data_IF_181518573823
#
_entry.id   IF_181518573823
#
_cell.length_a   1.000
_cell.length_b   1.000
_cell.length_c   1.000
_cell.angle_alpha   90.00
_cell.angle_beta   90.00
_cell.angle_gamma   90.00
#
_symmetry.space_group_name_H-M   'P 1'
#
loop_
_entity.id
_entity.type
_entity.pdbx_description
1 polymer ?
#
# COMPACT_ATOMS: atom_id res chain seq x y z
N UNK A 1 -62.75 37.87 6.78
CA UNK A 1 -61.77 38.21 6.15
C UNK A 1 -60.94 38.23 7.97
N UNK A 2 -60.05 37.20 8.23
CA UNK A 2 -58.65 36.83 8.49
C UNK A 2 -57.76 38.43 8.41
N UNK A 3 -56.76 38.83 9.28
CA UNK A 3 -56.22 37.63 10.95
C UNK A 3 -54.92 38.51 10.91
N UNK A 4 -55.06 38.43 12.24
CA UNK A 4 -53.49 37.93 13.15
C UNK A 4 -52.48 38.84 12.72
N UNK A 5 -52.60 39.88 14.19
CA UNK A 5 -51.84 40.13 15.43
C UNK A 5 -49.85 39.29 14.60
N UNK A 6 -48.88 39.96 14.33
CA UNK A 6 -47.38 40.06 14.28
C UNK A 6 -47.00 39.65 15.76
N UNK A 7 -46.39 38.76 16.28
CA UNK A 7 -45.67 38.87 17.18
C UNK A 7 -44.09 38.49 16.80
N UNK A 8 -43.20 38.86 17.00
CA UNK A 8 -41.87 37.98 16.60
C UNK A 8 -41.26 37.26 17.52
N UNK A 9 -41.45 35.85 17.25
CA UNK A 9 -41.36 34.34 17.76
C UNK A 9 -39.80 34.59 17.96
N UNK A 10 -38.78 34.59 18.98
CA UNK A 10 -37.37 34.10 19.36
C UNK A 10 -36.90 32.98 19.10
N UNK A 11 -36.02 32.70 17.90
CA UNK A 11 -35.62 30.97 17.55
C UNK A 11 -34.56 30.93 18.47
N UNK A 12 -34.71 30.36 19.54
CA UNK A 12 -34.04 29.58 20.49
C UNK A 12 -33.33 28.07 19.58
N UNK A 13 -32.00 28.01 20.02
CA UNK A 13 -31.17 26.72 20.04
C UNK A 13 -30.63 26.01 19.01
N UNK A 14 -29.57 26.06 18.44
CA UNK A 14 -29.17 24.46 17.89
C UNK A 14 -27.69 24.71 18.00
N UNK A 15 -26.68 23.60 18.52
CA UNK A 15 -24.98 23.47 18.77
C UNK A 15 -24.63 23.31 17.68
N UNK A 16 -23.57 23.22 18.07
CA UNK A 16 -22.31 22.70 16.79
C UNK A 16 -22.09 21.89 16.56
N UNK A 17 -22.36 21.91 15.08
CA UNK A 17 -22.18 21.54 13.73
C UNK A 17 -21.12 20.38 13.95
N UNK A 18 -21.11 19.34 14.38
CA UNK A 18 -20.19 18.29 14.42
C UNK A 18 -20.60 17.78 12.67
N UNK A 19 -19.16 18.01 11.95
CA UNK A 19 -19.27 17.72 10.48
C UNK A 19 -18.18 16.30 10.59
N UNK A 20 -19.05 15.49 10.89
CA UNK A 20 -18.43 13.68 10.67
C UNK A 20 -17.73 13.91 9.46
N UNK A 21 -16.64 13.59 9.26
CA UNK A 21 -15.32 13.78 8.18
C UNK A 21 -15.90 11.78 7.71
N UNK A 22 -16.54 11.77 6.63
CA UNK A 22 -17.07 10.73 5.83
C UNK A 22 -15.83 9.61 6.11
N UNK A 23 -15.56 8.71 6.97
CA UNK A 23 -14.88 7.28 6.79
C UNK A 23 -16.08 6.33 5.82
N UNK A 24 -15.69 6.68 4.32
CA UNK A 24 -16.76 5.64 3.15
C UNK A 24 -15.62 4.72 2.76
N UNK A 25 -15.57 3.70 2.79
CA UNK A 25 -15.14 2.91 2.27
C UNK A 25 -14.68 1.26 2.70
N UNK A 26 -15.23 1.04 4.00
CA UNK A 26 -14.87 -0.52 4.52
C UNK A 26 -16.40 -0.71 5.16
N UNK A 27 -17.17 -0.78 4.06
CA UNK A 27 -18.52 -1.64 4.52
C UNK A 27 -18.28 -3.21 4.32
N UNK A 28 -18.56 -3.96 5.20
CA UNK A 28 -19.31 -5.09 5.43
C UNK A 28 -18.07 -6.14 4.65
N UNK A 29 -17.92 -7.14 5.30
CA UNK A 29 -17.50 -8.52 4.72
C UNK A 29 -18.09 -9.05 6.00
N UNK A 30 -18.72 -10.35 5.74
CA UNK A 30 -19.72 -10.52 6.82
C UNK A 30 -19.04 -11.63 7.98
N UNK A 31 -19.30 -11.94 8.96
CA UNK A 31 -18.40 -12.28 9.82
C UNK A 31 -18.25 -13.75 10.23
N UNK A 32 -18.13 -14.77 9.15
CA UNK A 32 -18.10 -16.37 9.34
C UNK A 32 -17.15 -16.87 8.32
N UNK A 33 -16.40 -16.12 7.64
CA UNK A 33 -14.82 -16.90 6.98
C UNK A 33 -13.58 -16.77 8.20
N UNK A 34 -12.96 -17.24 9.12
CA UNK A 34 -11.87 -17.17 9.58
C UNK A 34 -11.12 -17.21 8.44
N UNK A 35 -10.24 -15.79 8.24
CA UNK A 35 -9.81 -15.50 7.48
C UNK A 35 -8.56 -16.06 7.30
N UNK A 36 -7.86 -16.59 6.24
CA UNK A 36 -6.91 -17.67 6.49
C UNK A 36 -5.48 -16.77 6.17
N UNK A 37 -5.02 -16.94 7.44
CA UNK A 37 -3.53 -16.15 7.02
C UNK A 37 -2.94 -16.73 5.85
N UNK A 38 -2.12 -15.85 4.94
CA UNK A 38 -1.51 -17.02 3.73
C UNK A 38 -0.23 -15.89 3.58
N UNK A 39 0.97 -16.64 3.21
CA UNK A 39 2.31 -16.10 2.79
C UNK A 39 2.37 -15.61 1.60
N UNK A 40 1.87 -14.71 0.69
CA UNK A 40 2.07 -14.16 -0.25
C UNK A 40 3.64 -13.42 -0.43
N UNK A 41 4.08 -13.98 -1.95
CA UNK A 41 4.98 -13.06 -2.28
C UNK A 41 4.72 -12.10 -3.79
N UNK A 42 5.15 -11.00 -3.57
CA UNK A 42 4.63 -9.82 -4.96
C UNK A 42 6.43 -9.41 -5.23
N UNK A 43 6.61 -10.55 -6.11
CA UNK A 43 7.87 -10.48 -7.24
C UNK A 43 7.50 -9.30 -8.35
N UNK A 44 8.27 -7.91 -7.91
CA UNK A 44 7.91 -6.87 -9.13
C UNK A 44 8.88 -6.69 -9.78
N UNK A 45 9.04 -6.65 -11.04
CA UNK A 45 10.11 -6.37 -12.28
C UNK A 45 10.07 -5.42 -12.55
N UNK A 46 8.45 -4.45 -12.58
CA UNK A 46 8.17 -3.19 -13.35
C UNK A 46 8.91 -1.78 -12.87
N UNK A 47 9.37 -0.98 -13.51
CA UNK A 47 10.82 -0.01 -13.00
C UNK A 47 9.21 1.30 -13.66
N UNK A 48 10.02 2.68 -13.46
CA UNK A 48 9.11 3.94 -13.65
C UNK A 48 8.37 3.69 -15.05
N UNK A 49 8.90 2.94 -16.15
CA UNK A 49 8.72 3.04 -17.45
C UNK A 49 7.55 2.58 -17.61
N UNK A 50 6.73 1.68 -16.25
CA UNK A 50 5.39 1.84 -15.92
C UNK A 50 4.76 1.63 -14.91
N UNK A 51 5.57 3.06 -14.16
CA UNK A 51 5.29 3.10 -12.69
C UNK A 51 3.92 3.16 -12.59
N UNK A 52 2.67 3.53 -12.97
CA UNK A 52 1.04 3.24 -12.63
C UNK A 52 1.10 1.36 -12.94
N UNK A 53 1.59 0.97 -13.60
CA UNK A 53 1.58 -0.67 -13.10
C UNK A 53 2.27 -1.47 -11.85
N UNK A 54 3.46 -0.68 -11.71
CA UNK A 54 4.42 -1.04 -10.44
C UNK A 54 3.10 -0.51 -9.26
N UNK A 55 2.75 1.02 -9.14
CA UNK A 55 1.62 1.30 -8.53
C UNK A 55 0.70 0.51 -8.13
N UNK A 56 0.13 -0.24 -9.45
CA UNK A 56 -1.10 -1.31 -8.79
C UNK A 56 -0.44 -2.89 -8.01
N UNK A 57 0.67 -3.08 -8.34
CA UNK A 57 1.40 -4.49 -8.06
C UNK A 57 1.44 -4.21 -5.85
N UNK A 58 2.07 -3.03 -5.79
CA UNK A 58 2.25 -2.05 -4.21
C UNK A 58 1.09 -2.11 -3.80
N UNK A 59 -0.57 -1.77 -4.86
CA UNK A 59 -2.06 -1.42 -3.34
C UNK A 59 -2.17 -2.55 -3.33
N UNK A 60 -1.85 -3.95 -4.35
CA UNK A 60 -2.42 -5.48 -4.26
C UNK A 60 -1.97 -5.74 -2.51
N UNK A 61 -0.08 -5.60 -2.49
CA UNK A 61 0.48 -5.90 -1.32
C UNK A 61 0.32 -5.16 -0.55
N UNK A 62 -0.10 -3.76 -0.24
CA UNK A 62 -0.71 -2.97 0.67
C UNK A 62 -1.84 -3.55 1.54
N UNK A 63 -2.51 -3.56 0.31
CA UNK A 63 -3.92 -4.32 0.70
C UNK A 63 -3.80 -6.06 0.95
N UNK A 64 -3.05 -6.37 0.55
CA UNK A 64 -3.11 -7.98 1.50
C UNK A 64 -2.43 -8.05 2.82
N UNK A 65 -1.49 -7.28 3.08
CA UNK A 65 -0.95 -6.64 4.11
C UNK A 65 -1.72 -5.92 5.37
N UNK A 66 -2.61 -5.17 4.92
CA UNK A 66 -3.66 -4.69 5.74
C UNK A 66 -4.67 -5.82 6.31
N UNK A 67 -4.94 -6.62 5.43
CA UNK A 67 -5.70 -7.98 5.69
C UNK A 67 -5.26 -8.85 6.60
N UNK A 68 -4.21 -8.55 6.76
CA UNK A 68 -3.67 -9.71 8.32
C UNK A 68 -2.67 -10.89 7.16
N UNK A 69 -2.56 -10.96 5.88
CA UNK A 69 -1.56 -11.84 5.23
C UNK A 69 -0.60 -11.66 5.29
N UNK A 70 0.64 -12.42 5.72
CA UNK A 70 1.92 -12.49 5.29
C UNK A 70 2.70 -11.96 4.58
N UNK A 71 2.98 -10.73 4.33
CA UNK A 71 3.19 -10.04 3.17
C UNK A 71 4.81 -10.28 2.62
N UNK A 72 5.54 -10.53 1.68
CA UNK A 72 6.81 -10.00 1.49
C UNK A 72 6.81 -9.64 -0.33
N UNK A 73 7.63 -8.65 -0.29
CA UNK A 73 7.85 -7.55 -1.66
C UNK A 73 9.03 -8.33 -1.79
N UNK A 74 9.57 -8.51 -3.23
CA UNK A 74 11.02 -9.31 -4.01
C UNK A 74 10.54 -8.24 -5.29
N UNK A 75 11.88 -7.18 -5.34
CA UNK A 75 11.96 -6.19 -6.31
C UNK A 75 13.09 -6.81 -7.01
N UNK A 76 13.17 -6.95 -8.34
CA UNK A 76 14.02 -7.09 -9.41
C UNK A 76 14.05 -6.40 -10.32
N UNK A 77 15.28 -6.43 -11.26
CA UNK A 77 15.44 -5.61 -12.30
C UNK A 77 15.54 -4.12 -12.07
N UNK A 78 14.58 -3.29 -12.59
CA UNK A 78 14.35 -1.60 -12.44
C UNK A 78 13.77 -1.48 -11.14
N UNK A 79 12.78 -2.52 -10.82
CA UNK A 79 11.66 -2.41 -10.02
C UNK A 79 12.65 -2.03 -8.49
N UNK A 80 13.61 -2.55 -8.26
CA UNK A 80 14.99 -2.10 -6.99
C UNK A 80 14.46 -0.57 -6.91
N UNK A 81 14.67 0.68 -7.56
CA UNK A 81 14.27 1.94 -7.23
C UNK A 81 13.26 2.22 -6.84
N UNK A 82 11.84 1.60 -6.55
CA UNK A 82 10.59 2.04 -5.78
C UNK A 82 11.39 1.56 -4.42
N UNK A 83 12.43 0.75 -3.90
CA UNK A 83 13.00 1.22 -2.65
C UNK A 83 13.95 1.85 -1.84
N UNK A 84 14.38 2.84 -2.96
CA UNK A 84 15.06 3.78 -3.08
C UNK A 84 14.59 5.57 -2.47
N UNK A 85 15.40 5.81 -1.28
CA UNK A 85 14.43 7.41 -0.86
C UNK A 85 14.56 8.22 -1.86
N UNK A 86 13.34 8.27 -1.76
CA UNK A 86 12.70 9.80 -2.81
C UNK A 86 11.82 9.23 -3.80
N UNK A 87 12.44 8.30 -4.59
CA UNK A 87 12.20 7.87 -5.99
C UNK A 87 10.88 7.40 -5.88
N UNK A 88 9.83 6.79 -4.61
CA UNK A 88 8.96 7.00 -5.14
C UNK A 88 7.65 8.11 -5.24
N UNK A 89 8.53 9.42 -4.51
CA UNK A 89 7.92 10.83 -4.14
C UNK A 89 7.21 11.16 -5.51
N UNK A 90 5.82 11.98 -5.46
CA UNK A 90 4.70 12.40 -6.73
C UNK A 90 4.56 11.21 -7.72
N UNK A 91 4.84 9.66 -7.73
CA UNK A 91 4.42 8.68 -8.35
C UNK A 91 3.13 8.03 -8.19
N UNK A 92 2.30 8.33 -9.50
CA UNK A 92 0.84 7.84 -8.94
C UNK A 92 0.26 6.92 -10.44
N UNK A 93 -0.89 6.73 -9.88
CA UNK A 93 -1.65 5.39 -11.06
C UNK A 93 -2.19 6.66 -11.82
N UNK A 94 -2.72 6.08 -13.01
CA UNK A 94 -3.92 6.33 -13.55
C UNK A 94 -5.55 6.80 -12.42
N UNK A 95 -6.00 6.14 -11.35
CA UNK A 95 -6.50 6.06 -10.37
C UNK A 95 -6.49 7.00 -9.19
N UNK A 96 -5.35 7.57 -9.37
CA UNK A 96 -4.93 8.58 -8.25
C UNK A 96 -4.11 7.93 -6.72
N UNK A 97 -3.72 6.74 -6.61
CA UNK A 97 -2.76 6.15 -5.68
C UNK A 97 -1.85 6.22 -6.05
N UNK A 98 -1.28 6.88 -4.99
CA UNK A 98 0.00 7.06 -4.52
C UNK A 98 1.23 6.15 -4.26
N UNK A 99 2.50 5.65 -5.04
CA UNK A 99 3.29 4.77 -4.79
C UNK A 99 3.87 4.78 -3.11
N UNK A 100 4.14 5.95 -2.99
CA UNK A 100 4.55 6.60 -1.55
C UNK A 100 4.22 6.43 -0.77
N UNK A 101 2.75 6.51 -0.57
CA UNK A 101 1.62 5.95 1.04
C UNK A 101 1.40 4.30 0.52
N UNK A 102 1.62 4.03 -0.59
CA UNK A 102 1.22 2.09 -0.29
C UNK A 102 2.69 1.56 -0.19
N UNK A 103 3.87 2.30 -0.39
CA UNK A 103 5.30 1.88 0.51
C UNK A 103 5.14 2.11 1.68
N UNK A 104 4.66 3.30 2.24
CA UNK A 104 4.50 3.74 3.99
C UNK A 104 3.53 2.47 4.47
N UNK A 105 2.96 2.26 4.04
CA UNK A 105 1.34 1.38 4.23
C UNK A 105 2.37 -0.15 4.79
N UNK A 106 3.19 -0.26 3.92
CA UNK A 106 4.32 -1.60 3.70
C UNK A 106 4.96 -1.74 4.92
N UNK A 107 6.14 -0.78 4.98
CA UNK A 107 6.48 -0.32 5.86
C UNK A 107 6.10 -0.53 7.94
N UNK A 108 5.13 0.50 7.63
CA UNK A 108 4.10 0.13 8.98
C UNK A 108 3.56 -1.19 9.28
N UNK A 109 3.23 -1.79 8.14
CA UNK A 109 3.08 -3.68 8.76
C UNK A 109 4.42 -4.02 8.77
N UNK A 110 5.43 -3.61 8.97
CA UNK A 110 6.56 -4.17 9.40
C UNK A 110 7.15 -5.44 8.10
N UNK A 111 6.15 -5.54 6.48
CA UNK A 111 6.29 -6.19 5.36
C UNK A 111 7.77 -5.96 4.47
N UNK A 112 8.41 -7.13 4.68
CA UNK A 112 9.81 -7.25 4.02
C UNK A 112 9.82 -7.13 2.67
N UNK A 113 10.57 -5.77 1.98
CA UNK A 113 10.61 -5.40 0.94
C UNK A 113 12.38 -5.85 0.60
N UNK A 114 12.65 -6.95 0.12
CA UNK A 114 13.97 -7.29 -1.22
C UNK A 114 14.18 -6.71 -1.93
N UNK A 115 15.50 -6.18 -2.13
CA UNK A 115 15.82 -5.75 -3.26
C UNK A 115 17.16 -6.38 -3.56
N UNK A 116 16.90 -6.89 -4.81
CA UNK A 116 17.84 -7.97 -5.76
C UNK A 116 19.19 -7.16 -5.32
N UNK A 117 19.86 -8.07 -4.86
CA UNK A 117 21.29 -7.73 -4.98
C UNK A 117 22.33 -7.30 -6.33
N UNK A 118 22.13 -8.57 -7.00
CA UNK A 118 22.77 -8.04 -8.49
C UNK A 118 22.32 -6.84 -9.28
N UNK A 119 20.99 -6.89 -8.50
CA UNK A 119 20.31 -5.20 -9.82
C UNK A 119 20.84 -4.40 -8.88
N UNK A 120 20.80 -4.15 -7.71
CA UNK A 120 21.54 -2.97 -6.96
C UNK A 120 22.86 -2.91 -7.11
N UNK A 121 23.67 -3.69 -7.23
CA UNK A 121 25.51 -3.62 -7.26
C UNK A 121 25.37 -2.80 -9.20
N UNK A 122 24.76 -3.62 -9.86
CA UNK A 122 24.67 -3.06 -10.97
C UNK A 122 24.06 -1.56 -11.27
N UNK A 123 23.54 -1.50 -10.56
CA UNK A 123 22.83 0.35 -10.38
C UNK A 123 23.66 0.83 -9.20
N UNK A 124 24.80 0.56 -8.66
CA UNK A 124 25.32 1.31 -7.52
C UNK A 124 24.58 1.56 -6.22
N UNK A 125 23.70 0.64 -6.28
CA UNK A 125 22.40 0.90 -5.11
C UNK A 125 23.30 0.39 -3.75
N UNK A 126 23.31 1.01 -2.63
CA UNK A 126 23.97 0.50 -1.43
C UNK A 126 22.35 0.37 -0.83
N UNK A 127 23.05 -0.20 0.88
CA UNK A 127 21.74 -0.14 1.64
C UNK A 127 21.60 0.80 2.31
N UNK A 128 22.04 2.27 2.03
CA UNK A 128 22.21 3.77 2.63
C UNK A 128 21.14 4.38 1.78
N UNK A 129 21.43 4.03 0.52
CA UNK A 129 19.89 4.32 -0.37
C UNK A 129 18.96 3.92 -0.40
N UNK A 130 18.68 2.70 0.45
CA UNK A 130 17.12 2.28 0.76
C UNK A 130 16.34 3.15 2.09
N UNK A 131 14.70 3.32 1.45
CA UNK A 131 13.42 3.26 2.59
C UNK A 131 14.04 2.26 4.13
N UNK A 132 13.28 2.56 5.06
CA UNK A 132 13.64 1.67 5.96
C UNK A 132 12.57 0.75 6.21
N UNK A 133 12.82 -0.82 6.76
CA UNK A 133 12.85 -2.10 6.28
C UNK A 133 12.74 -2.62 4.92
N UNK A 134 13.60 -2.21 4.15
CA UNK A 134 14.02 -2.84 2.81
C UNK A 134 15.40 -3.20 2.97
N UNK A 135 15.80 -4.02 2.44
CA UNK A 135 16.69 -5.50 2.87
C UNK A 135 17.08 -5.90 0.97
N UNK A 136 18.96 -5.73 1.14
CA UNK A 136 19.33 -6.56 0.08
C UNK A 136 19.47 -7.66 0.28
N UNK A 137 18.69 -8.21 -0.96
CA UNK A 137 19.12 -9.64 -0.48
C UNK A 137 19.32 -10.61 -2.24
N UNK A 138 20.25 -11.83 -1.99
CA UNK A 138 20.31 -12.47 -2.77
C UNK A 138 18.96 -13.13 -3.85
N UNK A 139 19.60 -13.81 -4.92
CA UNK A 139 18.45 -14.36 -5.48
C UNK A 139 18.62 -16.17 -5.41
N UNK A 140 18.97 -16.50 -4.13
CA UNK A 140 18.43 -17.43 -3.65
C UNK A 140 17.32 -17.31 -2.70
N UNK A 141 17.36 -16.49 -1.61
CA UNK A 141 16.14 -16.26 -1.05
C UNK A 141 15.03 -15.80 -2.07
N UNK A 142 14.92 -15.72 -3.01
CA UNK A 142 13.44 -15.43 -3.89
C UNK A 142 13.32 -16.76 -4.21
N UNK A 143 14.38 -17.91 -4.92
CA UNK A 143 13.90 -18.99 -5.40
C UNK A 143 13.46 -19.90 -3.99
N UNK A 144 14.08 -19.23 -2.85
CA UNK A 144 13.41 -20.18 -1.70
C UNK A 144 11.71 -19.90 -1.31
N UNK A 145 11.44 -18.75 -1.48
CA UNK A 145 10.53 -18.42 -1.48
C UNK A 145 9.24 -18.84 -2.36
N UNK A 146 9.62 -18.90 -3.87
CA UNK A 146 8.93 -19.79 -5.16
C UNK A 146 8.90 -20.92 -5.02
N UNK A 147 9.87 -21.96 -4.33
CA UNK A 147 9.24 -22.99 -4.15
C UNK A 147 8.87 -23.55 -3.06
N UNK A 148 8.66 -22.80 -1.96
CA UNK A 148 8.09 -23.24 -0.68
C UNK A 148 6.41 -22.74 -1.14
N UNK A 149 5.77 -24.58 -1.08
CA UNK A 149 4.50 -24.40 -0.81
C UNK A 149 3.74 -23.74 0.14
N UNK A 150 3.90 -23.00 0.63
CA UNK A 150 3.11 -22.15 1.56
C UNK A 150 2.90 -20.82 0.82
N UNK A 151 3.85 -20.26 0.18
CA UNK A 151 3.93 -19.34 -0.43
C UNK A 151 3.32 -19.26 -1.93
N UNK A 152 2.35 -18.41 -1.61
CA UNK A 152 1.58 -17.90 -3.00
C UNK A 152 2.34 -16.58 -3.87
N UNK A 153 2.82 -16.94 -5.08
CA UNK A 153 3.90 -15.88 -5.83
C UNK A 153 2.84 -14.76 -6.62
N UNK A 154 3.04 -14.16 -6.83
CA UNK A 154 2.64 -13.52 -7.87
C UNK A 154 3.49 -12.53 -8.31
N UNK A 155 3.56 -11.99 -10.01
CA UNK A 155 4.56 -11.49 -10.78
C UNK A 155 4.34 -10.45 -11.42
N UNK A 156 4.62 -9.32 -11.11
CA UNK A 156 4.30 -7.74 -11.81
C UNK A 156 5.36 -7.25 -12.69
#
# INVERSE_FOLDING_TARGET
MFGKVFAPLKFGVTGPRAVCKAAAGLGFLPHHERRKVMKLCFVVSIGFERSGSATRAMQFASLAAEQGHHVEVFLIDDAIHWAQIGMAEGIRSSTGEHMKDLLDTLIARKTPIHVCKACADKRLVSPDDLIEGAVISPAPVLVKMMGDPDYKVFTF
#
